data_IF_269450909455
#
_entry.id   IF_269450909455
#
_cell.length_a   1.000
_cell.length_b   1.000
_cell.length_c   1.000
_cell.angle_alpha   90.00
_cell.angle_beta   90.00
_cell.angle_gamma   90.00
#
_symmetry.space_group_name_H-M   'P 1'
#
loop_
_entity.id
_entity.type
_entity.pdbx_description
1 polymer ?
#
# COMPACT_ATOMS: atom_id res chain seq x y z
N UNK A 1 -3.23 20.37 -4.97
CA UNK A 1 -2.41 20.35 -6.05
C UNK A 1 -2.11 19.52 -7.06
N UNK A 2 -1.46 19.33 -8.43
CA UNK A 2 -0.70 18.39 -8.98
C UNK A 2 -0.34 17.20 -7.87
N UNK A 3 0.80 17.72 -6.59
CA UNK A 3 1.20 16.94 -5.85
C UNK A 3 0.45 16.04 -5.00
N UNK A 4 -0.64 16.44 -4.34
CA UNK A 4 -1.72 15.59 -3.98
C UNK A 4 -2.35 14.54 -4.54
N UNK A 5 -2.63 14.85 -6.12
CA UNK A 5 -3.35 13.45 -6.91
C UNK A 5 -1.78 12.84 -7.29
N UNK A 6 -0.73 13.24 -7.26
CA UNK A 6 -0.07 12.01 -7.67
C UNK A 6 0.64 11.24 -6.00
N UNK A 7 0.17 11.89 -5.19
CA UNK A 7 0.59 11.11 -3.66
C UNK A 7 -0.50 10.61 -3.38
N UNK A 8 -2.06 10.16 -4.01
CA UNK A 8 -2.87 9.47 -3.85
C UNK A 8 -2.93 8.38 -4.57
N UNK A 9 -2.73 7.00 -4.40
CA UNK A 9 -2.69 6.06 -5.43
C UNK A 9 -3.61 4.78 -4.30
N UNK A 10 -4.25 4.08 -5.68
CA UNK A 10 -4.44 2.62 -5.05
C UNK A 10 -4.82 1.77 -6.07
N UNK A 11 -4.64 0.46 -5.71
CA UNK A 11 -4.64 -0.69 -6.57
C UNK A 11 -5.62 -1.98 -5.95
N UNK A 12 -6.40 -2.14 -6.70
CA UNK A 12 -7.13 -3.39 -5.94
C UNK A 12 -6.75 -4.59 -6.86
N UNK A 13 -7.10 -5.85 -6.70
CA UNK A 13 -6.81 -7.27 -7.37
C UNK A 13 -7.27 -8.64 -6.80
N UNK A 14 -7.60 -9.23 -7.89
CA UNK A 14 -7.89 -10.75 -7.15
C UNK A 14 -6.75 -11.50 -6.99
N UNK A 15 -6.84 -12.16 -5.97
CA UNK A 15 -6.01 -13.68 -5.60
C UNK A 15 -6.82 -14.66 -5.43
N UNK A 16 -7.34 -15.52 -6.52
CA UNK A 16 -8.02 -16.61 -6.51
C UNK A 16 -9.08 -16.00 -5.86
N UNK A 17 -9.79 -16.95 -4.54
CA UNK A 17 -10.84 -16.29 -3.48
C UNK A 17 -10.72 -14.90 -3.28
N UNK A 18 -9.73 -14.28 -3.23
CA UNK A 18 -9.22 -13.26 -2.08
C UNK A 18 -9.66 -11.94 -2.95
N UNK A 19 -9.91 -10.69 -2.79
CA UNK A 19 -10.01 -9.73 -3.15
C UNK A 19 -9.37 -8.45 -2.43
N UNK A 20 -7.85 -7.82 -2.68
CA UNK A 20 -6.87 -7.60 -1.77
C UNK A 20 -7.11 -5.86 -2.70
N UNK A 21 -7.18 -4.45 -1.48
CA UNK A 21 -7.11 -3.57 -1.81
C UNK A 21 -5.68 -3.15 -1.09
N UNK A 22 -5.13 -2.01 -1.43
CA UNK A 22 -3.95 -1.06 -0.85
C UNK A 22 -3.93 0.10 -1.63
N UNK A 23 -4.91 1.09 -0.48
CA UNK A 23 -4.97 3.09 -0.99
C UNK A 23 -3.89 2.86 -0.13
N UNK A 24 -2.82 3.95 -0.50
CA UNK A 24 -2.10 5.30 -0.07
C UNK A 24 -2.03 6.37 -0.41
N UNK A 25 -1.58 7.42 0.29
CA UNK A 25 -1.48 9.00 0.60
C UNK A 25 -0.04 9.21 1.82
N UNK A 26 0.86 9.72 0.31
CA UNK A 26 2.07 10.78 1.08
C UNK A 26 1.92 11.83 1.03
N UNK A 27 0.88 12.16 2.41
CA UNK A 27 0.04 13.43 2.70
C UNK A 27 0.93 13.96 4.24
N UNK A 28 2.07 12.99 4.14
CA UNK A 28 2.62 13.33 5.97
C UNK A 28 1.93 12.94 6.90
N UNK A 29 0.77 12.38 6.65
CA UNK A 29 0.38 12.13 7.73
C UNK A 29 0.37 10.35 8.07
N UNK A 30 1.18 9.61 8.90
CA UNK A 30 1.15 8.04 9.05
C UNK A 30 -0.07 8.10 9.29
N UNK A 31 -1.04 6.95 9.25
CA UNK A 31 -2.23 6.35 9.85
C UNK A 31 -2.30 5.26 9.07
N UNK A 32 -2.65 4.13 9.37
CA UNK A 32 -2.92 2.95 9.57
C UNK A 32 -4.21 2.27 9.87
N UNK A 33 -5.09 2.32 8.22
CA UNK A 33 -6.68 1.38 8.26
C UNK A 33 -6.14 -0.11 7.43
N UNK A 34 -6.21 -1.10 9.09
CA UNK A 34 -6.01 -2.57 8.90
C UNK A 34 -7.17 -3.17 8.87
N UNK A 35 -8.03 -3.41 7.58
CA UNK A 35 -9.26 -4.39 7.66
C UNK A 35 -8.91 -5.10 6.74
N UNK A 36 -8.25 -6.59 7.34
CA UNK A 36 -7.52 -7.35 7.00
C UNK A 36 -7.58 -8.48 8.22
N UNK A 37 -8.55 -9.61 8.25
CA UNK A 37 -8.79 -10.76 9.04
C UNK A 37 -7.83 -11.84 8.52
N UNK A 38 -7.46 -12.20 9.90
CA UNK A 38 -6.31 -13.34 10.20
C UNK A 38 -6.54 -14.44 10.68
N UNK A 39 -7.21 -15.35 10.85
CA UNK A 39 -7.49 -16.36 11.70
C UNK A 39 -6.01 -17.40 12.25
N UNK A 40 -5.49 -17.58 11.25
CA UNK A 40 -4.31 -18.81 11.60
C UNK A 40 -3.22 -17.94 12.21
N UNK A 41 -2.62 -18.64 13.13
CA UNK A 41 -1.29 -18.15 13.62
C UNK A 41 -0.34 -17.86 13.02
N UNK A 42 0.18 -18.64 11.84
CA UNK A 42 1.02 -18.52 10.90
C UNK A 42 0.61 -18.81 9.54
N UNK A 43 0.98 -18.00 9.22
CA UNK A 43 1.01 -18.32 6.93
C UNK A 43 2.35 -18.79 6.81
N UNK A 44 2.76 -20.07 6.44
CA UNK A 44 4.24 -20.32 6.03
C UNK A 44 5.00 -20.52 7.37
N UNK A 45 5.94 -19.65 7.50
CA UNK A 45 6.83 -19.45 8.88
C UNK A 45 6.51 -18.10 9.79
N UNK A 46 5.99 -17.55 9.02
CA UNK A 46 5.53 -16.11 9.55
C UNK A 46 4.47 -15.95 10.28
N UNK A 47 4.57 -15.34 11.49
CA UNK A 47 3.23 -15.38 12.21
C UNK A 47 2.40 -14.22 11.43
N UNK A 48 0.98 -14.49 11.72
CA UNK A 48 0.45 -13.30 11.19
C UNK A 48 0.53 -12.68 11.75
N UNK A 49 0.41 -11.80 13.36
CA UNK A 49 0.57 -10.52 13.63
C UNK A 49 1.48 -9.88 13.12
N UNK A 50 2.92 -10.30 12.62
CA UNK A 50 3.58 -9.83 12.21
C UNK A 50 3.15 -8.61 10.98
N UNK A 51 2.24 -9.50 10.18
CA UNK A 51 1.44 -8.52 8.89
C UNK A 51 1.21 -7.09 9.55
N UNK A 52 0.42 -6.87 10.35
CA UNK A 52 -0.06 -5.73 10.87
C UNK A 52 1.02 -4.96 11.62
N UNK A 53 1.84 -5.28 12.28
CA UNK A 53 2.99 -4.97 12.30
C UNK A 53 4.08 -4.18 11.33
N UNK A 54 4.06 -4.75 10.66
CA UNK A 54 4.61 -4.49 9.20
C UNK A 54 4.05 -3.22 8.59
N UNK A 55 3.09 -2.78 8.28
CA UNK A 55 2.36 -2.35 7.85
C UNK A 55 2.60 -1.03 8.34
N UNK A 56 1.97 -1.39 9.84
CA UNK A 56 2.31 0.15 10.53
C UNK A 56 3.57 1.15 10.88
N UNK A 57 4.66 -0.14 10.99
CA UNK A 57 5.70 0.20 10.94
C UNK A 57 6.11 0.77 9.13
N UNK A 58 5.75 0.28 8.33
CA UNK A 58 5.88 0.84 7.14
C UNK A 58 4.94 2.25 6.74
N UNK A 59 3.92 2.69 7.36
CA UNK A 59 3.11 3.75 7.58
C UNK A 59 3.82 4.87 7.93
N UNK A 60 4.63 4.74 9.23
CA UNK A 60 5.13 5.37 9.89
C UNK A 60 6.35 5.70 9.48
N UNK A 61 7.13 4.91 9.10
CA UNK A 61 8.64 5.06 8.55
C UNK A 61 8.50 5.94 7.48
N UNK A 62 7.42 5.28 5.99
CA UNK A 62 7.26 6.77 4.86
C UNK A 62 6.26 7.81 5.26
N UNK A 63 5.93 7.77 6.33
CA UNK A 63 4.52 9.05 7.04
C UNK A 63 3.89 9.06 5.72
N UNK A 64 3.04 7.53 5.74
CA UNK A 64 1.69 8.08 4.19
C UNK A 64 1.00 7.03 5.55
N UNK A 65 -0.45 8.01 5.31
CA UNK A 65 -1.72 7.06 5.11
C UNK A 65 -1.80 5.67 3.99
N UNK A 66 -2.26 4.93 4.99
CA UNK A 66 -2.16 3.36 4.20
C UNK A 66 -3.85 2.92 4.70
N UNK A 67 -4.17 2.17 3.38
CA UNK A 67 -5.19 1.65 3.94
C UNK A 67 -5.38 0.30 3.40
N UNK A 68 -5.61 -0.64 3.79
CA UNK A 68 -5.06 -1.64 3.51
C UNK A 68 -7.10 -2.41 3.96
N UNK A 69 -7.31 -3.36 3.09
CA UNK A 69 -8.45 -4.25 2.78
C UNK A 69 -8.26 -5.52 1.94
N UNK A 70 -8.77 -6.45 2.59
CA UNK A 70 -8.66 -7.35 2.09
C UNK A 70 -9.95 -8.97 2.39
N UNK A 71 -10.60 -9.58 1.47
CA UNK A 71 -11.63 -10.39 1.95
C UNK A 71 -11.54 -11.80 1.02
N UNK A 72 -11.60 -12.69 1.82
CA UNK A 72 -11.49 -14.09 0.94
C UNK A 72 -11.18 -15.26 1.99
N UNK A 73 -11.07 -16.53 2.32
CA UNK A 73 -10.28 -16.97 2.95
C UNK A 73 -9.27 -17.74 3.20
N UNK A 74 -8.88 -18.04 1.76
CA UNK A 74 -7.01 -18.62 2.13
C UNK A 74 -6.36 -17.28 2.47
N UNK A 75 -5.49 -17.75 3.16
CA UNK A 75 -4.86 -16.95 4.28
C UNK A 75 -3.59 -16.28 3.57
N UNK A 76 -2.85 -17.05 2.45
CA UNK A 76 -2.04 -16.80 2.11
C UNK A 76 -2.10 -16.41 1.00
N UNK A 77 -3.13 -16.67 0.04
CA UNK A 77 -3.53 -15.63 -1.19
C UNK A 77 -3.18 -14.44 -0.64
N UNK A 78 -4.31 -14.16 0.52
CA UNK A 78 -4.85 -12.84 1.26
C UNK A 78 -3.43 -12.28 1.61
N UNK A 79 -2.62 -12.38 2.18
CA UNK A 79 -1.31 -11.74 1.97
C UNK A 79 -0.56 -11.56 0.90
N UNK A 80 -0.48 -12.42 0.21
CA UNK A 80 0.17 -12.05 -0.70
C UNK A 80 -1.02 -10.95 -2.03
N UNK A 81 -2.19 -11.36 -2.02
CA UNK A 81 -2.40 -10.29 -2.73
C UNK A 81 -2.35 -8.95 -2.29
N UNK A 82 -2.24 -8.77 -0.75
CA UNK A 82 -1.92 -7.13 -0.28
C UNK A 82 -0.72 -6.92 -0.44
N UNK A 83 0.61 -7.90 -0.40
CA UNK A 83 1.87 -7.08 -1.02
C UNK A 83 1.45 -6.97 -2.24
N UNK A 84 0.96 -7.39 -3.37
CA UNK A 84 1.06 -6.94 -4.66
C UNK A 84 0.15 -6.42 -4.92
N UNK A 85 -0.95 -5.80 -4.62
CA UNK A 85 -1.65 -4.60 -4.35
C UNK A 85 -0.48 -3.27 -3.75
N UNK A 86 0.08 -3.48 -2.31
CA UNK A 86 0.80 -2.70 -2.29
C UNK A 86 2.25 -1.89 -2.92
N UNK A 87 2.50 -3.55 -3.89
CA UNK A 87 3.38 -2.74 -4.77
C UNK A 87 3.16 -1.88 -5.84
N UNK A 88 1.99 -2.60 -6.62
CA UNK A 88 1.82 -1.24 -7.86
C UNK A 88 1.27 -0.61 -7.05
N UNK A 89 0.50 -0.11 -5.88
CA UNK A 89 0.35 0.95 -5.20
C UNK A 89 1.06 1.93 -5.69
N UNK A 90 2.41 1.66 -4.80
CA UNK A 90 3.48 2.02 -4.41
C UNK A 90 4.41 2.38 -5.65
N UNK A 91 4.55 1.50 -6.69
CA UNK A 91 5.00 1.72 -7.62
C UNK A 91 4.61 2.74 -8.68
N UNK A 92 3.18 3.11 -8.72
CA UNK A 92 2.47 4.16 -9.16
C UNK A 92 2.81 5.47 -8.63
N UNK A 93 2.98 5.77 -6.92
CA UNK A 93 3.11 6.64 -7.07
C UNK A 93 4.66 7.38 -7.16
N UNK A 94 5.79 6.50 -6.80
CA UNK A 94 6.67 6.23 -7.15
C UNK A 94 6.81 7.05 -7.99
N UNK A 95 6.13 6.52 -9.55
CA UNK A 95 6.52 6.58 -10.84
C UNK A 95 5.84 8.12 -11.12
N UNK A 96 4.87 8.30 -10.70
CA UNK A 96 4.10 9.94 -10.70
C UNK A 96 5.06 11.04 -10.27
N UNK A 97 5.55 10.89 -9.08
CA UNK A 97 6.54 11.78 -8.06
C UNK A 97 7.91 11.76 -9.12
N UNK A 98 8.53 11.10 -9.69
CA UNK A 98 9.52 11.23 -10.77
C UNK A 98 8.88 11.94 -11.90
N UNK A 99 8.02 12.10 -12.14
CA UNK A 99 7.75 12.57 -13.67
C UNK A 99 7.54 14.32 -12.83
N UNK A 100 6.96 14.14 -11.92
CA UNK A 100 6.57 15.79 -11.46
C UNK A 100 7.95 16.48 -11.04
N UNK A 101 8.69 15.51 -10.35
CA UNK A 101 9.94 15.89 -10.33
C UNK A 101 11.18 16.81 -11.57
N UNK A 102 10.69 15.90 -12.73
CA UNK A 102 11.32 15.80 -14.09
C UNK A 102 10.59 17.17 -14.91
N UNK A 103 9.43 17.08 -14.36
CA UNK A 103 8.92 18.69 -15.54
C UNK A 103 8.97 19.93 -14.77
N UNK A 104 8.93 20.22 -13.52
CA UNK A 104 9.43 21.22 -13.13
C UNK A 104 11.20 21.54 -13.16
N UNK A 105 11.58 20.86 -12.91
CA UNK A 105 13.20 20.50 -13.03
C UNK A 105 13.70 21.34 -14.73
N UNK A 106 13.23 20.32 -15.50
CA UNK A 106 13.09 20.69 -17.07
C UNK A 106 13.01 22.15 -17.48
N UNK A 107 11.59 22.66 -16.54
CA UNK A 107 11.32 23.83 -17.32
C UNK A 107 12.18 24.74 -16.65
N UNK A 108 12.96 24.38 -15.70
CA UNK A 108 13.95 25.54 -14.79
C UNK A 108 13.34 26.55 -13.71
N UNK A 109 12.51 26.49 -13.82
CA UNK A 109 11.36 27.69 -13.02
C UNK A 109 10.77 27.00 -11.75
N UNK A 110 10.23 25.71 -11.57
CA UNK A 110 9.24 25.64 -10.88
C UNK A 110 9.72 24.73 -9.63
#
# INVERSE_FOLDING_TARGET
GLGDVYKRQGYALPMDDCLCQVCLDFGGRPWLVWDAEFKREKVGDMPTEMFLHFFKSLSDAARMNLNVKAEGQNEHHKIEGIFKALARALKMAVKRDIYHFELPSSKGVL
#
